data_IF_480549167817
#
_entry.id   IF_480549167817
#
_cell.length_a   1.000
_cell.length_b   1.000
_cell.length_c   1.000
_cell.angle_alpha   90.00
_cell.angle_beta   90.00
_cell.angle_gamma   90.00
#
_symmetry.space_group_name_H-M   'P 1'
#
loop_
_entity.id
_entity.type
_entity.pdbx_description
1 polymer ?
#
# COMPACT_ATOMS: atom_id res chain seq x y z
N UNK A 1 16.63 -22.13 7.23
CA UNK A 1 15.52 -22.14 5.88
C UNK A 1 15.41 -20.25 5.92
N UNK A 2 16.47 -20.01 4.98
CA UNK A 2 16.13 -18.31 4.67
C UNK A 2 15.85 -18.48 3.66
N UNK A 3 14.62 -18.21 2.90
CA UNK A 3 13.58 -17.56 2.56
C UNK A 3 13.91 -16.38 1.64
N UNK A 4 15.05 -16.43 0.83
CA UNK A 4 14.80 -15.47 -0.90
C UNK A 4 14.03 -14.46 -0.28
N UNK A 5 15.20 -13.06 0.57
CA UNK A 5 14.41 -12.18 0.78
C UNK A 5 14.93 -10.41 -1.23
N UNK A 6 15.08 -11.73 -1.76
CA UNK A 6 15.27 -10.74 -3.17
C UNK A 6 14.20 -10.91 -3.76
N UNK A 7 13.61 -9.95 -4.14
CA UNK A 7 12.29 -9.94 -5.22
C UNK A 7 10.86 -9.05 -4.69
N UNK A 8 10.91 -8.44 -3.57
CA UNK A 8 9.40 -7.85 -3.26
C UNK A 8 9.76 -6.24 -3.01
N UNK A 9 10.16 -5.22 -3.44
CA UNK A 9 10.06 -4.04 -3.16
C UNK A 9 8.67 -4.22 -4.29
N UNK A 10 7.43 -4.24 -4.60
CA UNK A 10 6.26 -3.59 -4.89
C UNK A 10 6.51 -2.51 -4.86
N UNK A 11 7.29 -1.63 -5.66
CA UNK A 11 7.25 -0.10 -5.48
C UNK A 11 5.79 0.13 -5.90
N UNK A 12 5.44 0.88 -4.66
CA UNK A 12 4.05 1.50 -4.48
C UNK A 12 3.46 2.33 -5.76
N UNK A 13 4.50 3.07 -6.19
CA UNK A 13 4.90 4.24 -6.63
C UNK A 13 4.34 3.39 -8.76
N UNK A 14 4.69 2.23 -8.69
CA UNK A 14 4.37 1.42 -10.22
C UNK A 14 3.15 0.94 -10.02
N UNK A 15 2.50 0.63 -9.03
CA UNK A 15 0.90 -0.13 -8.70
C UNK A 15 0.00 1.34 -9.22
N UNK A 16 0.26 2.16 -8.26
CA UNK A 16 -0.27 3.17 -8.29
C UNK A 16 -0.63 4.20 -10.00
N UNK A 17 0.67 4.07 -10.78
CA UNK A 17 1.07 5.11 -12.24
C UNK A 17 -0.23 3.59 -13.44
N UNK A 18 0.00 2.28 -12.76
CA UNK A 18 -0.72 1.38 -13.55
C UNK A 18 -2.08 1.96 -13.43
N UNK A 19 -2.68 2.00 -12.67
CA UNK A 19 -4.01 2.07 -12.41
C UNK A 19 -4.25 3.22 -13.05
N UNK A 20 -3.53 4.72 -12.87
CA UNK A 20 -4.24 5.83 -13.36
C UNK A 20 -3.81 5.92 -15.04
N UNK A 21 -3.27 5.24 -15.27
CA UNK A 21 -3.22 5.17 -17.03
C UNK A 21 -3.45 4.46 -17.79
N UNK A 22 -4.79 3.42 -17.64
CA UNK A 22 -5.76 3.01 -18.37
C UNK A 22 -6.37 3.66 -19.03
N UNK A 23 -6.16 3.81 -20.41
CA UNK A 23 -6.85 4.47 -21.39
C UNK A 23 -8.21 4.28 -21.30
N UNK A 24 -9.03 5.21 -21.51
CA UNK A 24 -10.40 4.77 -21.32
C UNK A 24 -10.91 4.19 -22.80
N UNK A 25 -11.06 2.96 -22.74
CA UNK A 25 -11.36 1.91 -23.62
C UNK A 25 -12.73 2.77 -23.37
N UNK A 26 -13.07 3.12 -25.74
CA UNK A 26 -14.45 3.22 -25.33
C UNK A 26 -15.10 2.41 -25.67
N UNK A 27 -15.88 1.64 -25.05
CA UNK A 27 -16.42 0.45 -24.62
C UNK A 27 -17.38 0.91 -25.20
N UNK A 28 -18.25 0.42 -26.21
CA UNK A 28 -19.65 0.50 -26.55
C UNK A 28 -20.69 0.64 -25.68
N UNK A 29 -21.03 2.03 -25.16
CA UNK A 29 -22.02 1.97 -23.99
C UNK A 29 -23.14 1.06 -24.24
N UNK A 30 -23.75 0.76 -23.16
CA UNK A 30 -24.57 -0.53 -23.24
C UNK A 30 -26.22 0.02 -23.37
N UNK A 31 -26.59 -0.39 -24.44
CA UNK A 31 -28.34 0.07 -24.86
C UNK A 31 -29.36 -0.59 -24.00
N UNK A 32 -30.16 -0.09 -23.84
CA UNK A 32 -31.55 -0.32 -22.73
C UNK A 32 -32.41 -1.52 -23.65
N UNK A 33 -31.93 -2.72 -22.62
CA UNK A 33 -32.80 -4.09 -23.63
C UNK A 33 -34.41 -3.64 -23.41
N UNK A 34 -34.95 -2.72 -23.09
CA UNK A 34 -36.37 -2.56 -23.53
C UNK A 34 -36.52 -1.36 -24.76
N UNK A 35 -35.72 -0.81 -24.89
CA UNK A 35 -35.35 0.47 -25.58
C UNK A 35 -34.01 0.73 -26.51
N UNK A 36 -34.11 -0.03 -27.57
CA UNK A 36 -33.19 -0.69 -28.49
C UNK A 36 -32.38 0.67 -28.99
N UNK A 37 -32.73 1.79 -29.58
CA UNK A 37 -32.12 2.80 -29.61
C UNK A 37 -31.87 4.08 -28.39
N UNK A 38 -32.35 3.49 -27.23
CA UNK A 38 -31.88 4.77 -26.22
C UNK A 38 -30.71 4.01 -24.98
N UNK A 39 -29.46 4.77 -25.14
CA UNK A 39 -28.01 4.37 -24.16
C UNK A 39 -28.50 4.60 -22.88
N UNK A 40 -27.74 3.76 -21.86
CA UNK A 40 -28.06 3.39 -20.80
C UNK A 40 -26.65 4.39 -19.93
N UNK A 41 -27.34 5.49 -19.83
CA UNK A 41 -26.96 7.08 -18.82
C UNK A 41 -27.21 7.53 -17.60
N UNK A 42 -28.36 6.42 -17.09
CA UNK A 42 -29.12 7.15 -15.85
C UNK A 42 -28.84 6.03 -14.83
N UNK A 43 -28.56 6.18 -13.51
CA UNK A 43 -28.30 5.68 -12.78
C UNK A 43 -29.26 5.76 -11.52
N UNK A 44 -30.38 4.60 -11.71
CA UNK A 44 -31.76 4.60 -10.39
C UNK A 44 -31.14 4.17 -8.95
N UNK A 45 -31.51 5.59 -7.97
CA UNK A 45 -30.98 5.28 -6.81
C UNK A 45 -31.80 4.27 -6.09
N UNK A 46 -32.92 4.33 -6.14
CA UNK A 46 -33.89 3.16 -5.59
C UNK A 46 -34.08 2.16 -5.60
N UNK A 47 -33.60 1.90 -7.41
CA UNK A 47 -33.28 -0.09 -7.95
C UNK A 47 -31.95 -0.27 -7.55
N UNK A 48 -31.42 0.81 -7.53
CA UNK A 48 -29.67 0.54 -7.66
C UNK A 48 -29.43 -0.15 -8.77
N UNK A 49 -30.03 0.19 -9.74
CA UNK A 49 -29.40 -0.77 -11.15
C UNK A 49 -29.72 1.06 -12.48
N UNK A 50 -28.88 0.69 -13.37
CA UNK A 50 -28.43 1.46 -14.69
C UNK A 50 -29.75 1.38 -15.49
N UNK A 51 -30.10 2.49 -16.00
CA UNK A 51 -31.26 2.91 -16.92
C UNK A 51 -31.07 3.54 -18.24
N UNK A 52 -31.89 3.82 -18.89
CA UNK A 52 -32.08 5.03 -20.00
C UNK A 52 -33.16 6.19 -19.42
N UNK A 53 -33.06 7.27 -20.32
CA UNK A 53 -33.66 7.96 -20.28
C UNK A 53 -35.40 7.96 -20.27
N UNK A 54 -35.74 7.09 -21.40
CA UNK A 54 -37.17 6.30 -21.59
C UNK A 54 -37.42 5.75 -20.23
N UNK A 55 -36.97 4.62 -19.61
CA UNK A 55 -36.96 3.88 -18.57
C UNK A 55 -37.44 5.02 -17.30
N UNK A 56 -36.85 6.59 -17.34
CA UNK A 56 -36.76 7.41 -16.17
C UNK A 56 -38.15 8.23 -16.81
N UNK A 57 -38.71 8.87 -18.10
CA UNK A 57 -39.29 9.52 -18.45
C UNK A 57 -40.92 9.08 -18.44
N UNK A 58 -40.83 7.75 -19.33
CA UNK A 58 -41.70 7.26 -19.38
C UNK A 58 -42.29 5.30 -18.94
N UNK A 59 -41.58 4.93 -18.22
CA UNK A 59 -40.83 3.84 -17.75
C UNK A 59 -41.49 3.43 -16.65
N UNK A 60 -41.04 2.43 -15.86
CA UNK A 60 -40.85 1.91 -14.75
C UNK A 60 -40.20 3.13 -13.62
N UNK A 61 -39.35 3.34 -14.05
CA UNK A 61 -38.60 4.35 -12.78
C UNK A 61 -38.82 5.93 -12.95
N UNK A 62 -40.43 5.83 -13.84
CA UNK A 62 -40.61 7.63 -13.20
C UNK A 62 -40.56 8.53 -11.90
N UNK A 63 -40.95 7.69 -10.74
CA UNK A 63 -41.32 8.08 -9.94
C UNK A 63 -39.57 8.08 -8.69
N UNK A 64 -38.84 7.56 -9.35
CA UNK A 64 -37.80 6.75 -8.71
C UNK A 64 -36.61 8.08 -8.66
N UNK A 65 -35.88 8.55 -7.58
CA UNK A 65 -34.57 9.28 -7.50
C UNK A 65 -33.46 8.29 -8.65
N UNK A 66 -32.93 9.27 -9.76
CA UNK A 66 -32.10 8.96 -10.54
C UNK A 66 -30.90 9.67 -10.85
N UNK A 67 -29.42 9.75 -10.90
CA UNK A 67 -28.48 10.06 -11.12
C UNK A 67 -27.75 10.22 -12.50
N UNK A 68 -27.03 11.23 -12.95
CA UNK A 68 -26.18 10.44 -14.57
C UNK A 68 -25.26 9.35 -14.37
N UNK A 69 -25.21 8.37 -14.72
CA UNK A 69 -24.35 7.25 -14.10
C UNK A 69 -22.89 7.67 -14.83
N UNK A 70 -22.65 8.85 -15.55
CA UNK A 70 -21.05 9.18 -15.10
C UNK A 70 -20.93 9.81 -13.95
N UNK A 71 -21.58 10.81 -13.65
CA UNK A 71 -21.65 11.18 -12.41
C UNK A 71 -21.17 9.98 -11.08
N UNK A 72 -22.28 8.68 -10.89
CA UNK A 72 -22.14 8.34 -9.82
C UNK A 72 -21.22 7.43 -10.44
N UNK A 73 -20.41 6.71 -11.38
CA UNK A 73 -19.08 6.50 -11.65
C UNK A 73 -17.98 7.25 -11.51
N UNK A 74 -17.38 8.66 -11.60
CA UNK A 74 -16.65 8.86 -11.23
C UNK A 74 -16.77 9.77 -9.78
N UNK A 75 -17.80 9.62 -9.28
CA UNK A 75 -17.83 9.33 -7.19
C UNK A 75 -16.99 7.96 -7.05
N UNK A 76 -17.56 7.18 -7.49
CA UNK A 76 -16.38 6.15 -7.21
C UNK A 76 -15.52 5.46 -7.58
N UNK A 77 -15.33 6.34 -8.67
CA UNK A 77 -13.81 5.55 -9.27
C UNK A 77 -12.84 6.56 -7.96
N UNK A 78 -13.53 8.03 -8.05
CA UNK A 78 -12.92 9.19 -7.04
C UNK A 78 -12.28 7.95 -5.61
N UNK A 79 -13.62 7.67 -5.10
CA UNK A 79 -13.44 6.90 -3.65
C UNK A 79 -12.50 5.91 -3.30
N UNK A 80 -12.59 5.05 -4.74
CA UNK A 80 -11.71 3.89 -4.87
C UNK A 80 -10.23 4.75 -5.14
N UNK A 81 -10.28 5.56 -5.64
CA UNK A 81 -8.43 6.17 -5.84
C UNK A 81 -8.11 6.46 -4.64
N UNK A 82 -9.32 7.43 -3.88
CA UNK A 82 -8.47 7.87 -2.83
C UNK A 82 -8.26 6.85 -2.04
N UNK A 83 -9.43 5.64 -1.27
CA UNK A 83 -9.27 4.43 -0.62
C UNK A 83 -7.18 4.10 -0.70
N UNK A 84 -7.46 3.94 -2.30
CA UNK A 84 -6.47 3.38 -2.52
C UNK A 84 -4.83 4.31 -2.01
N UNK A 85 -4.73 5.22 -2.27
CA UNK A 85 -4.04 6.44 -2.18
C UNK A 85 -3.84 6.46 -0.56
N UNK A 86 -5.35 6.34 0.02
CA UNK A 86 -4.25 6.17 1.73
C UNK A 86 -3.97 4.54 2.26
N UNK A 87 -4.11 3.62 1.51
CA UNK A 87 -3.16 2.36 1.62
C UNK A 87 -2.13 2.00 1.23
N UNK A 88 -1.72 2.91 0.20
CA UNK A 88 -0.36 3.57 -0.10
C UNK A 88 0.41 4.03 1.05
N UNK A 89 -0.11 4.75 1.22
CA UNK A 89 0.71 6.13 2.42
C UNK A 89 0.77 5.13 3.83
N UNK A 90 -0.49 4.31 4.03
CA UNK A 90 -0.04 3.55 5.04
C UNK A 90 0.74 2.40 4.87
N UNK A 91 1.33 1.86 3.59
CA UNK A 91 2.31 1.08 3.69
C UNK A 91 3.24 1.53 3.16
N UNK A 92 3.88 3.14 2.92
CA UNK A 92 5.14 3.55 3.33
C UNK A 92 5.06 3.77 4.31
N UNK A 93 4.77 4.14 5.82
CA UNK A 93 4.84 4.27 6.64
C UNK A 93 5.27 3.10 7.38
N UNK A 94 4.33 1.67 6.98
CA UNK A 94 4.86 0.88 7.11
C UNK A 94 6.60 0.04 7.17
N UNK A 95 6.46 0.50 5.63
CA UNK A 95 7.79 0.47 5.27
C UNK A 95 9.18 1.29 6.08
N UNK A 96 8.79 2.35 6.06
CA UNK A 96 9.20 3.39 6.81
C UNK A 96 10.05 2.88 8.33
N UNK A 97 9.14 2.42 9.45
CA UNK A 97 9.31 1.59 10.62
C UNK A 97 10.21 0.08 10.31
N UNK A 98 9.89 -0.48 9.41
CA UNK A 98 10.54 -1.69 8.81
C UNK A 98 12.52 -0.94 8.96
N UNK A 99 12.61 -0.21 7.94
CA UNK A 99 14.17 0.17 7.89
C UNK A 99 14.36 0.93 9.28
N UNK A 100 13.78 1.64 9.88
CA UNK A 100 14.32 1.85 11.30
C UNK A 100 14.16 0.86 11.65
N UNK A 101 13.55 -0.23 11.71
CA UNK A 101 14.25 -1.87 12.82
C UNK A 101 15.42 -2.26 12.16
N UNK A 102 15.30 -2.38 11.04
CA UNK A 102 16.43 -3.03 10.71
C UNK A 102 17.79 -2.29 10.95
N UNK A 103 17.54 -0.96 10.73
CA UNK A 103 19.18 -0.21 11.19
C UNK A 103 19.07 0.00 12.82
N UNK A 104 17.92 -0.23 13.50
CA UNK A 104 18.49 -0.51 14.88
C UNK A 104 19.45 -1.65 15.29
N UNK A 105 18.72 -2.60 14.40
CA UNK A 105 18.84 -4.30 14.72
C UNK A 105 20.75 -3.96 14.05
N UNK A 106 21.22 -3.95 12.82
CA UNK A 106 22.52 -3.50 12.69
C UNK A 106 23.61 -2.60 13.98
N UNK A 107 22.50 -1.77 14.34
CA UNK A 107 23.58 -0.95 15.37
C UNK A 107 23.94 -1.40 16.84
N UNK A 108 23.03 -2.70 16.91
CA UNK A 108 22.81 -3.23 18.01
C UNK A 108 23.98 -4.42 17.80
N UNK A 109 24.19 -5.14 16.75
CA UNK A 109 25.01 -5.72 16.32
C UNK A 109 26.71 -4.70 16.51
N UNK A 110 26.63 -4.08 16.09
CA UNK A 110 27.83 -3.41 16.23
C UNK A 110 28.20 -2.86 17.40
N UNK A 111 26.68 -2.18 18.17
CA UNK A 111 27.72 -2.50 19.31
C UNK A 111 28.00 -3.46 20.25
N UNK A 112 27.61 -4.86 20.08
CA UNK A 112 27.79 -5.80 20.83
C UNK A 112 29.01 -6.70 20.43
N UNK A 113 30.00 -6.09 19.17
CA UNK A 113 31.08 -6.53 18.48
C UNK A 113 31.90 -5.68 19.30
N UNK A 114 31.70 -4.08 19.47
CA UNK A 114 32.56 -3.48 20.31
C UNK A 114 33.08 -3.51 21.58
N UNK A 115 31.47 -4.13 22.27
CA UNK A 115 31.74 -4.18 23.60
C UNK A 115 32.74 -5.74 23.93
N UNK A 116 32.54 -7.13 22.78
CA UNK A 116 33.44 -8.06 22.80
C UNK A 116 34.87 -7.96 22.60
N UNK A 117 35.47 -6.88 21.95
CA UNK A 117 36.26 -6.32 21.78
C UNK A 117 37.36 -5.66 23.07
N UNK A 118 35.98 -4.90 23.54
CA UNK A 118 36.28 -3.95 24.79
C UNK A 118 36.78 -4.86 25.66
N UNK A 119 35.92 -5.91 26.23
CA UNK A 119 36.16 -6.89 27.20
C UNK A 119 36.88 -7.55 26.90
N UNK A 120 37.62 -7.79 25.69
CA UNK A 120 38.72 -8.68 25.61
C UNK A 120 40.09 -8.10 25.74
N UNK A 121 40.34 -6.33 25.54
CA UNK A 121 41.58 -5.59 26.39
C UNK A 121 41.61 -5.82 27.44
N UNK A 122 40.47 -5.53 28.19
CA UNK A 122 40.26 -5.58 29.44
C UNK A 122 40.94 -6.82 30.58
N UNK A 123 40.46 -7.70 30.12
CA UNK A 123 41.02 -9.34 30.13
C UNK A 123 42.26 -9.39 29.89
N UNK A 124 42.91 -8.86 28.45
CA UNK A 124 44.56 -9.04 28.43
C UNK A 124 45.20 -8.03 29.67
N UNK A 125 44.71 -7.18 29.97
CA UNK A 125 45.36 -6.02 30.50
C UNK A 125 45.57 -6.57 32.16
N UNK A 126 44.44 -7.33 32.56
CA UNK A 126 44.43 -7.88 33.77
C UNK A 126 45.53 -8.86 33.99
N UNK A 127 45.49 -9.92 33.15
CA UNK A 127 45.96 -11.23 32.66
C UNK A 127 47.96 -10.33 33.06
N UNK A 128 47.81 -9.09 32.62
CA UNK A 128 49.28 -8.92 32.21
C UNK A 128 49.78 -8.16 33.80
N UNK A 129 48.81 -7.38 34.03
CA UNK A 129 49.34 -7.36 35.83
C UNK A 129 49.84 -7.88 36.48
N UNK A 130 49.01 -9.51 36.80
CA UNK A 130 48.83 -9.94 37.77
C UNK A 130 50.27 -10.97 37.43
N UNK A 131 50.72 -11.06 36.02
CA UNK A 131 51.90 -11.76 35.80
C UNK A 131 53.50 -10.82 36.38
N UNK A 132 52.88 -9.21 36.22
CA UNK A 132 53.97 -8.37 36.52
C UNK A 132 53.92 -8.27 38.16
N UNK A 133 53.04 -8.75 38.45
CA UNK A 133 52.90 -8.92 40.50
C UNK A 133 53.33 -10.17 41.10
N UNK A 134 53.53 -11.04 40.16
CA UNK A 134 53.85 -12.39 40.72
C UNK A 134 55.23 -12.33 40.52
N UNK A 135 56.06 -11.54 39.25
CA UNK A 135 57.51 -11.29 39.16
C UNK A 135 58.41 -10.69 40.45
N UNK A 136 57.40 -9.80 40.51
CA UNK A 136 58.38 -8.64 41.75
C UNK A 136 57.80 -9.60 42.96
N UNK A 137 57.11 -10.66 43.22
CA UNK A 137 56.96 -11.31 44.63
C UNK A 137 58.01 -12.65 44.59
N UNK A 138 59.31 -12.93 43.58
CA UNK A 138 59.84 -13.89 43.63
C UNK A 138 61.14 -12.98 43.64
#
# INVERSE_FOLDING_TARGET
>A
MLLSRSDKQVNSLHVFKCFSHRPERKSEQPMCEEHEDEKINIYCLNCEMPTCSLCKVFGAHKDCQVAPLTNVYQRQKTELSDGIAVLVGSNDRVQGIVSQLEEACRTLEATQEGTEETVGWIVQMTNSKDTSRQQERN
#
